data_IF_038486470212
#
_entry.id   IF_038486470212
#
_cell.length_a   1.000
_cell.length_b   1.000
_cell.length_c   1.000
_cell.angle_alpha   90.00
_cell.angle_beta   90.00
_cell.angle_gamma   90.00
#
_symmetry.space_group_name_H-M   'P 1'
#
loop_
_entity.id
_entity.type
_entity.pdbx_description
1 polymer ?
#
# COMPACT_ATOMS: atom_id res chain seq x y z
N UNK A 1 22.60 14.98 -76.09
CA UNK A 1 23.22 16.82 -75.61
C UNK A 1 23.61 16.93 -74.83
N UNK A 2 25.14 17.26 -74.80
CA UNK A 2 25.69 17.68 -73.34
C UNK A 2 24.67 19.23 -72.86
N UNK A 3 25.40 18.99 -71.68
CA UNK A 3 26.22 19.96 -71.10
C UNK A 3 27.21 19.67 -70.12
N UNK A 4 27.99 19.75 -69.53
CA UNK A 4 28.75 20.90 -69.47
C UNK A 4 29.69 20.72 -67.75
N UNK A 5 30.53 20.29 -67.84
CA UNK A 5 31.97 20.62 -66.37
C UNK A 5 31.45 21.39 -65.10
N UNK A 6 31.97 21.17 -64.16
CA UNK A 6 32.24 22.56 -63.62
C UNK A 6 32.88 22.08 -61.85
N UNK A 7 33.85 21.13 -61.92
CA UNK A 7 35.12 20.78 -60.75
C UNK A 7 35.03 22.33 -59.94
N UNK A 8 35.01 22.48 -58.60
CA UNK A 8 35.58 23.04 -57.63
C UNK A 8 35.86 22.48 -56.54
N UNK A 9 37.52 22.29 -56.44
CA UNK A 9 38.10 21.66 -55.65
C UNK A 9 37.95 22.55 -54.37
N UNK A 10 37.34 21.79 -53.02
CA UNK A 10 37.45 22.14 -51.59
C UNK A 10 38.30 21.35 -50.69
N UNK A 11 39.22 21.63 -50.57
CA UNK A 11 40.19 20.38 -49.49
C UNK A 11 40.13 20.71 -48.38
N UNK A 12 39.04 20.43 -47.24
CA UNK A 12 38.64 20.25 -45.80
C UNK A 12 38.82 19.11 -45.52
N UNK A 13 40.11 18.96 -44.73
CA UNK A 13 40.27 17.47 -43.87
C UNK A 13 39.72 17.64 -42.46
N UNK A 14 38.42 17.40 -41.76
CA UNK A 14 38.42 16.86 -40.70
C UNK A 14 38.22 15.55 -40.31
N UNK A 15 38.78 14.83 -38.88
CA UNK A 15 39.19 13.83 -38.24
C UNK A 15 37.68 12.62 -38.37
N UNK A 16 38.08 11.50 -38.44
CA UNK A 16 37.42 10.51 -37.77
C UNK A 16 37.35 11.08 -36.02
N UNK A 17 36.25 10.81 -35.79
CA UNK A 17 36.02 10.54 -34.58
C UNK A 17 36.48 8.75 -33.69
N UNK A 18 36.74 8.86 -32.53
CA UNK A 18 37.50 7.59 -32.44
C UNK A 18 36.09 6.45 -31.80
N UNK A 19 36.34 5.51 -31.03
CA UNK A 19 36.19 4.18 -30.89
C UNK A 19 34.64 4.49 -29.95
N UNK A 20 33.41 3.52 -30.17
CA UNK A 20 32.55 3.33 -29.04
C UNK A 20 32.94 3.12 -27.91
N UNK A 21 32.20 3.86 -26.63
CA UNK A 21 32.32 3.61 -25.22
C UNK A 21 31.33 2.76 -25.09
N UNK A 22 31.01 2.22 -23.86
CA UNK A 22 30.39 1.04 -23.74
C UNK A 22 28.83 1.32 -23.38
N UNK A 23 28.05 0.91 -23.22
CA UNK A 23 26.42 0.63 -23.23
C UNK A 23 26.35 1.38 -21.42
N UNK A 24 26.05 2.74 -20.87
CA UNK A 24 25.77 2.28 -19.34
C UNK A 24 24.62 2.02 -19.38
N UNK A 25 24.50 0.91 -19.14
CA UNK A 25 23.09 0.26 -18.58
C UNK A 25 22.34 1.45 -17.30
N UNK A 26 21.31 1.96 -17.58
CA UNK A 26 20.76 3.02 -16.68
C UNK A 26 20.06 2.59 -16.02
N UNK A 27 20.15 1.99 -14.70
CA UNK A 27 18.54 1.24 -14.05
C UNK A 27 17.61 2.07 -13.58
N UNK A 28 16.32 2.22 -13.74
CA UNK A 28 15.51 2.98 -13.03
C UNK A 28 15.88 3.87 -12.27
N UNK A 29 16.51 5.07 -12.45
CA UNK A 29 16.34 6.22 -11.25
C UNK A 29 15.28 6.45 -10.14
N UNK A 30 14.79 6.28 -9.66
CA UNK A 30 13.44 7.13 -9.15
C UNK A 30 13.52 8.30 -9.17
N UNK A 31 12.62 9.24 -10.29
CA UNK A 31 12.55 10.55 -10.17
C UNK A 31 11.54 10.92 -9.10
N UNK A 32 11.48 12.03 -8.51
CA UNK A 32 10.26 12.63 -7.88
C UNK A 32 9.45 13.63 -8.90
N UNK A 33 8.03 13.19 -9.22
CA UNK A 33 7.35 13.63 -10.29
C UNK A 33 6.89 15.25 -9.84
N UNK A 34 7.28 16.12 -10.95
CA UNK A 34 7.04 17.43 -10.67
C UNK A 34 6.10 17.96 -11.48
N UNK A 35 5.21 16.97 -11.72
CA UNK A 35 3.45 17.29 -11.40
C UNK A 35 2.61 17.44 -10.28
N UNK A 36 2.20 18.52 -10.41
CA UNK A 36 0.92 18.77 -9.47
C UNK A 36 0.19 17.22 -8.98
N UNK A 37 0.79 16.80 -8.34
CA UNK A 37 0.00 15.81 -7.74
C UNK A 37 -1.32 16.50 -7.07
N UNK A 38 -2.65 16.49 -7.16
CA UNK A 38 -3.64 16.81 -7.30
C UNK A 38 -3.63 15.71 -5.82
N UNK A 39 -2.86 15.58 -4.65
CA UNK A 39 -2.89 15.12 -2.75
C UNK A 39 -4.51 15.22 -2.50
N UNK A 40 -5.51 14.60 -3.34
CA UNK A 40 -6.68 14.65 -2.29
C UNK A 40 -5.93 14.07 -0.80
N UNK A 41 -5.94 14.31 -0.01
CA UNK A 41 -5.92 13.71 1.60
C UNK A 41 -7.32 13.33 2.08
N UNK A 42 -7.26 12.03 1.40
CA UNK A 42 -8.38 11.16 1.96
C UNK A 42 -7.55 10.46 3.00
N UNK A 43 -8.11 10.90 4.40
CA UNK A 43 -7.46 9.88 5.47
C UNK A 43 -8.09 8.40 5.52
N UNK A 44 -7.52 7.78 4.65
CA UNK A 44 -7.81 6.69 4.51
C UNK A 44 -7.13 5.32 5.41
N UNK A 45 -6.49 5.30 6.15
CA UNK A 45 -5.48 4.83 7.11
C UNK A 45 -5.14 5.09 8.15
N UNK A 46 -5.22 4.74 9.04
CA UNK A 46 -4.86 5.31 11.22
C UNK A 46 -3.76 4.09 11.10
N UNK A 47 -3.07 4.25 12.25
CA UNK A 47 -1.83 3.42 12.94
C UNK A 47 -2.53 3.23 14.57
N UNK A 48 -2.26 1.66 15.03
CA UNK A 48 -2.37 1.72 16.07
C UNK A 48 -0.81 0.52 16.92
N UNK A 49 -0.74 0.88 18.45
CA UNK A 49 0.32 -0.03 18.51
C UNK A 49 -0.33 -1.20 18.70
N UNK A 50 0.76 -2.30 18.35
CA UNK A 50 0.20 -3.60 18.52
C UNK A 50 0.04 -4.47 20.01
N UNK A 51 -1.21 -5.03 19.69
CA UNK A 51 -1.75 -4.90 21.42
C UNK A 51 -0.53 -6.62 22.01
N UNK A 52 0.66 -6.06 22.08
CA UNK A 52 1.77 -6.82 23.07
C UNK A 52 1.57 -6.78 24.09
N UNK A 53 1.87 -8.21 24.43
CA UNK A 53 1.39 -8.36 26.21
C UNK A 53 0.19 -7.82 26.66
N UNK A 54 -0.94 -8.00 26.16
CA UNK A 54 -2.46 -7.65 26.32
C UNK A 54 -3.10 -9.46 26.62
N UNK A 55 -2.88 -10.07 25.50
CA UNK A 55 -3.27 -11.59 25.46
C UNK A 55 -2.28 -12.73 26.09
N UNK A 56 -2.93 -13.16 27.53
CA UNK A 56 -2.09 -13.86 28.20
C UNK A 56 -3.06 -15.84 28.26
N UNK A 57 -2.47 -16.49 27.82
CA UNK A 57 -2.92 -18.04 27.89
C UNK A 57 -4.25 -18.06 26.69
N UNK A 58 -3.97 -17.60 25.32
CA UNK A 58 -4.69 -17.88 24.30
C UNK A 58 -4.13 -18.95 23.16
N UNK A 59 -2.68 -19.77 23.92
CA UNK A 59 -2.33 -20.40 23.35
C UNK A 59 -1.94 -20.05 21.36
N UNK A 60 -2.70 -20.90 20.43
CA UNK A 60 -2.07 -20.20 19.25
C UNK A 60 -3.93 -20.09 18.60
N UNK A 61 -4.72 -19.12 19.30
CA UNK A 61 -5.34 -18.51 19.13
C UNK A 61 -4.88 -17.37 17.90
N UNK A 62 -5.85 -17.11 16.92
CA UNK A 62 -5.57 -16.08 15.47
C UNK A 62 -6.18 -14.69 16.25
N UNK A 63 -6.00 -13.95 16.21
CA UNK A 63 -6.08 -12.43 17.26
C UNK A 63 -6.93 -11.47 15.44
N UNK A 64 -7.82 -11.33 15.42
CA UNK A 64 -8.53 -10.39 14.55
C UNK A 64 -8.60 -9.02 15.46
N UNK A 65 -8.10 -8.06 14.05
CA UNK A 65 -8.71 -6.69 14.36
C UNK A 65 -10.03 -6.40 14.16
N UNK A 66 -11.42 -5.95 15.20
CA UNK A 66 -12.41 -5.34 14.10
C UNK A 66 -12.08 -3.88 14.35
N UNK A 67 -12.76 -3.28 13.13
CA UNK A 67 -12.61 -1.54 12.96
C UNK A 67 -14.07 -1.45 12.71
N UNK A 68 -14.80 -0.64 13.66
CA UNK A 68 -16.14 -0.34 13.45
C UNK A 68 -15.76 1.65 13.55
N UNK A 69 -17.09 2.44 12.91
CA UNK A 69 -17.25 3.74 13.25
C UNK A 69 -17.28 3.79 14.41
N UNK A 70 -17.04 4.82 15.41
CA UNK A 70 -17.51 5.04 16.82
C UNK A 70 -18.72 4.33 17.27
N UNK A 71 -19.46 5.03 16.62
CA UNK A 71 -21.24 5.44 16.22
C UNK A 71 -21.79 3.90 16.71
N UNK A 72 -20.62 3.12 15.94
CA UNK A 72 -21.69 1.50 15.35
C UNK A 72 -20.72 0.60 16.28
N UNK A 73 -19.83 0.90 16.69
CA UNK A 73 -19.11 -0.49 17.61
C UNK A 73 -19.43 -1.18 18.74
N UNK A 74 -20.25 -0.24 19.43
CA UNK A 74 -21.46 -1.18 20.40
C UNK A 74 -22.07 -2.03 19.59
N UNK A 75 -22.11 -1.89 18.53
CA UNK A 75 -23.74 -2.67 17.90
C UNK A 75 -23.21 -4.15 17.01
N UNK A 76 -21.78 -4.33 17.08
CA UNK A 76 -20.80 -5.35 16.73
C UNK A 76 -21.20 -6.90 17.21
N UNK A 77 -21.48 -7.70 17.02
CA UNK A 77 -21.92 -9.19 16.94
C UNK A 77 -20.29 -9.70 17.38
N UNK A 78 -20.02 -10.27 18.23
CA UNK A 78 -18.77 -11.01 18.56
C UNK A 78 -19.20 -12.39 18.44
N UNK A 79 -20.56 -12.82 17.83
CA UNK A 79 -20.34 -14.35 17.62
C UNK A 79 -19.84 -14.45 16.03
N UNK A 80 -20.03 -13.06 15.32
CA UNK A 80 -19.59 -13.12 13.82
C UNK A 80 -18.33 -13.42 13.76
N UNK A 81 -18.57 -14.32 12.47
CA UNK A 81 -17.21 -15.00 12.23
C UNK A 81 -16.90 -14.06 11.01
N UNK A 82 -14.87 -14.03 11.15
CA UNK A 82 -14.00 -13.22 10.48
C UNK A 82 -14.58 -13.70 8.64
N UNK A 83 -14.68 -12.98 7.39
CA UNK A 83 -14.79 -13.42 6.72
C UNK A 83 -16.72 -13.12 5.55
N UNK A 84 -17.58 -13.52 6.93
CA UNK A 84 -18.44 -13.40 6.36
C UNK A 84 -19.51 -12.50 5.74
N UNK A 85 -20.74 -12.14 5.52
CA UNK A 85 -21.16 -11.03 4.85
C UNK A 85 -21.12 -10.12 5.91
N UNK A 86 -21.21 -10.64 7.05
CA UNK A 86 -21.78 -9.66 8.36
C UNK A 86 -20.15 -8.88 8.78
N UNK A 87 -19.16 -9.06 8.42
CA UNK A 87 -17.99 -8.68 8.46
C UNK A 87 -16.76 -8.42 7.18
N UNK A 88 -17.39 -8.42 6.25
CA UNK A 88 -16.80 -7.90 5.02
C UNK A 88 -16.61 -6.84 4.64
N UNK A 89 -15.15 -6.20 4.72
CA UNK A 89 -14.80 -5.05 4.33
C UNK A 89 -15.32 -4.63 3.25
N UNK A 90 -15.75 -5.27 2.07
CA UNK A 90 -16.33 -4.48 0.58
C UNK A 90 -17.80 -3.40 1.19
N UNK A 91 -18.51 -4.17 2.06
CA UNK A 91 -19.34 -3.29 2.43
C UNK A 91 -19.43 -2.69 3.63
N UNK A 92 -18.53 -1.90 4.22
CA UNK A 92 -18.38 -1.45 5.26
C UNK A 92 -18.29 -0.01 4.70
N UNK A 93 -19.38 1.00 5.48
CA UNK A 93 -19.69 0.94 6.91
C UNK A 93 -21.03 0.42 6.75
N UNK A 94 -21.74 0.53 5.54
CA UNK A 94 -23.73 0.50 5.72
C UNK A 94 -22.87 -0.88 4.11
N UNK A 95 -24.09 -2.16 4.16
CA UNK A 95 -24.48 -2.16 5.91
C UNK A 95 -23.90 -2.98 6.89
N UNK A 96 -22.48 -2.93 5.99
CA UNK A 96 -21.66 -3.83 7.48
C UNK A 96 -21.50 -3.01 8.36
N UNK A 97 -21.87 -3.02 9.54
CA UNK A 97 -21.18 -2.07 10.75
C UNK A 97 -20.29 -1.67 11.26
N UNK A 98 -19.12 -3.07 11.43
CA UNK A 98 -18.15 -3.41 11.42
C UNK A 98 -17.45 -4.60 10.72
N UNK A 99 -16.19 -4.52 10.27
CA UNK A 99 -15.49 -5.47 9.37
C UNK A 99 -14.30 -6.22 10.02
N UNK A 100 -14.12 -7.17 10.09
CA UNK A 100 -12.17 -7.86 10.67
C UNK A 100 -11.16 -8.56 9.73
N UNK A 101 -10.19 -7.73 10.10
CA UNK A 101 -8.94 -7.28 9.39
C UNK A 101 -7.77 -7.47 9.74
N UNK A 102 -6.36 -8.23 9.77
CA UNK A 102 -4.95 -8.68 10.03
C UNK A 102 -5.11 -9.34 11.25
N UNK A 103 -5.61 -10.47 10.63
CA UNK A 103 -5.29 -11.67 11.03
C UNK A 103 -3.74 -12.37 11.63
N UNK A 104 -3.72 -12.42 12.98
CA UNK A 104 -2.16 -12.79 13.47
C UNK A 104 -2.32 -13.76 14.49
N UNK A 105 -1.49 -14.53 14.68
CA UNK A 105 -0.94 -15.65 15.77
C UNK A 105 -0.31 -14.75 17.17
N UNK A 106 -0.41 -14.75 18.36
CA UNK A 106 0.23 -14.69 19.21
C UNK A 106 1.61 -14.33 19.24
N UNK A 107 2.32 -15.28 18.43
CA UNK A 107 3.45 -15.32 17.82
C UNK A 107 3.69 -14.30 17.18
N UNK A 108 2.86 -13.51 16.46
CA UNK A 108 3.35 -12.17 15.57
C UNK A 108 3.40 -10.70 16.52
N UNK A 109 3.06 -11.35 17.99
CA UNK A 109 3.07 -10.03 18.54
C UNK A 109 3.85 -10.36 20.12
N UNK A 110 4.99 -10.64 20.16
CA UNK A 110 6.12 -11.11 21.31
C UNK A 110 6.46 -10.08 21.93
N UNK A 111 6.42 -10.27 23.31
CA UNK A 111 6.42 -9.57 24.46
C UNK A 111 8.16 -9.82 25.33
N UNK A 112 9.15 -9.05 25.66
CA UNK A 112 8.34 -7.50 25.47
C UNK A 112 8.67 -7.71 23.77
N UNK A 113 7.94 -5.51 23.42
CA UNK A 113 8.80 -5.28 22.55
C UNK A 113 9.78 -4.87 22.29
N UNK A 114 10.94 -5.20 21.14
CA UNK A 114 12.60 -5.17 20.97
C UNK A 114 12.48 -3.84 21.16
N UNK A 115 13.56 -3.38 21.61
CA UNK A 115 14.20 -2.13 21.81
C UNK A 115 14.66 -1.85 20.10
N UNK A 116 14.45 -0.32 19.96
CA UNK A 116 14.35 0.36 18.99
C UNK A 116 13.48 -0.32 17.64
N UNK A 117 12.37 -1.01 17.69
CA UNK A 117 11.57 -1.40 16.50
C UNK A 117 10.54 -0.07 17.18
N UNK A 118 9.74 -0.09 15.54
CA UNK A 118 8.44 0.54 15.48
C UNK A 118 6.90 -0.60 15.23
N UNK A 119 6.33 -0.90 16.13
CA UNK A 119 5.23 -1.76 16.40
C UNK A 119 4.40 -1.51 16.20
N UNK A 120 3.91 -1.21 14.66
CA UNK A 120 2.47 -0.49 14.64
C UNK A 120 1.54 -1.75 13.96
N UNK A 121 0.03 -1.87 13.96
CA UNK A 121 -0.71 -1.84 13.04
C UNK A 121 -1.18 -1.05 12.41
N UNK A 122 -0.93 -0.28 11.22
CA UNK A 122 -1.31 -0.01 10.04
C UNK A 122 -3.15 -0.71 9.40
N UNK A 123 -3.83 0.31 9.69
CA UNK A 123 -5.45 -0.29 9.29
C UNK A 123 -5.41 0.58 7.75
N UNK A 124 -6.20 0.23 7.33
CA UNK A 124 -6.36 0.28 5.08
C UNK A 124 -5.51 0.44 4.86
N UNK A 125 -4.21 -0.24 4.89
CA UNK A 125 -3.31 -0.18 3.87
C UNK A 125 -3.26 -1.10 2.65
N UNK A 126 -4.14 -1.44 2.51
CA UNK A 126 -4.60 -2.71 1.12
C UNK A 126 -5.29 -2.47 0.14
N UNK A 127 -4.94 -1.07 -0.62
CA UNK A 127 -5.63 -0.11 -1.72
C UNK A 127 -5.89 -1.53 -2.88
N UNK A 128 -4.98 -2.52 -2.97
CA UNK A 128 -5.39 -3.44 -4.06
C UNK A 128 -6.62 -4.64 -3.87
N UNK A 129 -7.19 -4.27 -2.42
CA UNK A 129 -8.16 -5.55 -2.35
C UNK A 129 -9.49 -4.88 -1.85
N UNK A 130 -9.40 -3.11 -2.26
CA UNK A 130 -10.80 -2.68 -2.05
C UNK A 130 -11.84 -2.92 -2.72
N UNK A 131 -11.73 -3.75 -3.87
CA UNK A 131 -13.20 -4.16 -4.80
C UNK A 131 -13.21 -5.70 -4.80
N UNK A 132 -11.84 -6.17 -4.43
CA UNK A 132 -12.30 -7.96 -4.14
C UNK A 132 -12.85 -8.25 -3.29
N UNK A 133 -14.05 -8.94 -3.85
CA UNK A 133 -14.92 -9.34 -2.58
C UNK A 133 -14.89 -10.98 -2.66
N UNK A 134 -13.43 -11.62 -3.05
CA UNK A 134 -12.76 -12.54 -3.12
C UNK A 134 -12.11 -12.45 -1.55
N UNK A 135 -12.22 -11.18 -0.89
CA UNK A 135 -11.18 -11.06 0.07
C UNK A 135 -11.64 -10.41 1.14
N UNK A 136 -12.75 -10.94 2.10
CA UNK A 136 -13.53 -10.15 3.14
C UNK A 136 -12.62 -9.52 3.81
N UNK A 137 -11.93 -10.27 4.39
CA UNK A 137 -11.49 -9.72 5.49
C UNK A 137 -9.69 -9.04 5.18
N UNK A 138 -9.89 -8.32 3.99
CA UNK A 138 -9.19 -7.18 3.07
C UNK A 138 -8.66 -6.22 4.49
N UNK A 139 -7.70 -5.79 4.35
CA UNK A 139 -7.21 -4.54 5.50
C UNK A 139 -7.38 -3.25 4.31
N UNK A 140 -8.68 -3.31 3.88
CA UNK A 140 -8.64 -2.23 2.37
C UNK A 140 -8.91 -0.66 3.09
N UNK A 141 -8.70 0.24 2.48
CA UNK A 141 -8.84 1.61 2.68
C UNK A 141 -10.02 1.82 3.29
N UNK A 142 -9.89 2.78 4.25
CA UNK A 142 -10.98 3.36 5.26
C UNK A 142 -11.86 4.55 4.06
N UNK A 143 -13.37 4.21 4.54
CA UNK A 143 -14.33 5.22 3.97
C UNK A 143 -14.04 6.40 4.26
N UNK A 144 -13.52 7.04 5.34
CA UNK A 144 -13.27 8.99 5.67
C UNK A 144 -12.55 8.73 6.95
N UNK A 145 -12.43 9.57 7.63
CA UNK A 145 -11.77 10.50 8.83
C UNK A 145 -11.68 9.85 9.64
N UNK A 146 -12.96 8.86 9.92
CA UNK A 146 -13.92 8.45 11.73
C UNK A 146 -14.53 9.30 11.94
N UNK A 147 -15.19 9.44 13.19
CA UNK A 147 -14.22 8.85 14.42
C UNK A 147 -14.17 7.18 14.30
N UNK A 148 -13.25 6.22 14.69
CA UNK A 148 -12.84 4.84 14.58
C UNK A 148 -12.95 4.57 15.83
N UNK A 149 -13.39 2.97 16.55
CA UNK A 149 -12.81 2.54 17.40
C UNK A 149 -12.73 1.04 16.74
#
# INVERSE_FOLDING_TARGET
RAPGPGLQRGIHTIHRPPSASPAALVGPRPALTQEQLEGVITASTFVLDQPRCTFKDYGNAVIWLVVALDKDASTFNNSAEPGTPETAFQSFPDPVRAYMTLNATLGSYPCPKPAGDITVLRVGSETSCAQDVMRPTCNGPLPGPGPYR
#
